data_IF_715873646479
#
_entry.id   IF_715873646479
#
_cell.length_a   1.000
_cell.length_b   1.000
_cell.length_c   1.000
_cell.angle_alpha   90.00
_cell.angle_beta   90.00
_cell.angle_gamma   90.00
#
_symmetry.space_group_name_H-M   'P 1'
#
loop_
_entity.id
_entity.type
_entity.pdbx_description
1 polymer ?
#
# COMPACT_ATOMS: atom_id res chain seq x y z
N UNK A 1 2.12 -34.35 9.35
CA UNK A 1 1.86 -34.07 8.70
C UNK A 1 1.39 -32.27 9.12
N UNK A 2 2.68 -31.68 8.30
CA UNK A 2 2.45 -30.18 8.79
C UNK A 2 2.19 -29.40 8.06
N UNK A 3 1.15 -28.64 8.23
CA UNK A 3 0.58 -27.18 6.94
C UNK A 3 1.09 -26.08 7.61
N UNK A 4 1.88 -25.42 6.81
CA UNK A 4 2.07 -24.07 7.10
C UNK A 4 1.88 -22.59 6.25
N UNK A 5 1.34 -21.23 6.93
CA UNK A 5 0.94 -20.28 6.28
C UNK A 5 1.75 -19.26 5.93
N UNK A 6 2.31 -18.79 5.39
CA UNK A 6 2.79 -17.31 5.00
C UNK A 6 2.53 -16.59 4.33
N UNK A 7 2.62 -14.85 4.29
CA UNK A 7 2.30 -14.20 3.51
C UNK A 7 3.64 -13.42 2.81
N UNK A 8 3.68 -13.52 2.14
CA UNK A 8 4.77 -12.88 0.93
C UNK A 8 4.43 -11.88 0.44
N UNK A 9 4.99 -10.46 0.85
CA UNK A 9 4.83 -9.30 -0.33
C UNK A 9 5.61 -9.46 -1.80
N UNK A 10 4.84 -10.42 -2.52
CA UNK A 10 6.01 -10.45 -3.84
C UNK A 10 6.29 -9.66 -4.59
N UNK A 11 5.30 -8.40 -4.75
CA UNK A 11 5.26 -7.67 -5.31
C UNK A 11 5.22 -6.02 -5.00
N UNK A 12 5.97 -5.14 -4.79
CA UNK A 12 5.70 -3.82 -4.35
C UNK A 12 6.21 -2.83 -5.56
N UNK A 13 5.39 -1.82 -6.08
CA UNK A 13 5.61 -1.11 -8.00
C UNK A 13 5.43 0.32 -6.89
N UNK A 14 6.43 1.23 -7.54
CA UNK A 14 5.85 2.23 -7.31
C UNK A 14 5.11 2.87 -8.81
N UNK A 15 4.04 3.71 -9.15
CA UNK A 15 3.50 3.70 -10.41
C UNK A 15 2.79 5.20 -10.19
N UNK A 16 3.22 6.00 -11.51
CA UNK A 16 3.18 7.65 -12.39
C UNK A 16 3.55 8.33 -11.10
N UNK A 17 3.19 9.67 -11.43
CA UNK A 17 4.00 10.95 -11.46
C UNK A 17 3.75 11.06 -9.48
N UNK A 18 2.30 10.33 -8.86
CA UNK A 18 2.18 10.62 -7.36
C UNK A 18 2.60 9.53 -7.07
N UNK A 19 3.55 8.55 -7.48
CA UNK A 19 4.22 7.36 -6.50
C UNK A 19 3.23 6.80 -5.90
N UNK A 20 2.03 6.63 -6.74
CA UNK A 20 0.89 5.44 -5.85
C UNK A 20 2.02 3.86 -5.64
N UNK A 21 2.13 3.40 -4.24
CA UNK A 21 2.84 1.66 -4.35
C UNK A 21 1.65 1.22 -4.47
N UNK A 22 1.71 0.05 -5.50
CA UNK A 22 0.90 -1.39 -5.96
C UNK A 22 1.22 -2.35 -4.94
N UNK A 23 0.82 -3.14 -3.93
CA UNK A 23 1.36 -3.82 -3.49
C UNK A 23 0.56 -5.67 -4.08
N UNK A 24 1.20 -6.76 -4.07
CA UNK A 24 0.60 -7.56 -4.46
C UNK A 24 1.19 -8.65 -2.88
N UNK A 25 0.02 -9.08 -2.34
CA UNK A 25 0.28 -10.13 -1.62
C UNK A 25 0.09 -11.41 -1.44
N UNK A 26 0.94 -12.62 -1.64
CA UNK A 26 0.89 -13.69 -1.30
C UNK A 26 0.44 -14.66 -0.54
N UNK A 27 -0.73 -15.33 -0.13
CA UNK A 27 -0.62 -16.32 0.80
C UNK A 27 -0.06 -17.66 0.26
N UNK A 28 0.68 -17.64 1.06
CA UNK A 28 1.54 -19.11 0.52
C UNK A 28 0.73 -20.55 1.51
N UNK A 29 0.48 -21.46 1.15
CA UNK A 29 0.04 -22.65 2.15
C UNK A 29 1.43 -24.23 1.91
N UNK A 30 1.92 -24.35 2.43
CA UNK A 30 2.92 -25.26 2.49
C UNK A 30 2.59 -26.63 3.19
N UNK A 31 3.42 -27.61 2.38
CA UNK A 31 2.89 -29.07 3.69
C UNK A 31 4.14 -29.77 3.49
N UNK A 32 5.26 -29.97 4.65
CA UNK A 32 6.02 -30.31 5.00
C UNK A 32 7.25 -29.83 4.15
N UNK A 33 7.42 -27.92 4.04
CA UNK A 33 8.36 -27.48 3.46
C UNK A 33 7.90 -26.94 1.73
N UNK A 34 6.68 -28.02 1.32
CA UNK A 34 6.70 -28.03 0.04
C UNK A 34 5.37 -26.97 -0.25
N UNK A 35 5.35 -25.96 -1.45
CA UNK A 35 4.37 -25.37 -1.07
C UNK A 35 3.07 -26.10 -2.35
N UNK A 36 2.00 -25.69 -1.96
CA UNK A 36 0.35 -26.47 -2.04
C UNK A 36 -0.10 -25.79 -2.72
N UNK A 37 -0.44 -24.81 -2.24
CA UNK A 37 -1.08 -23.25 -3.14
C UNK A 37 -0.87 -21.92 -2.47
N UNK A 38 -0.97 -21.26 -3.70
CA UNK A 38 -0.73 -19.59 -3.54
C UNK A 38 -1.89 -19.05 -4.14
N UNK A 39 -2.09 -17.85 -2.87
CA UNK A 39 -3.58 -16.83 -3.64
C UNK A 39 -3.10 -15.70 -3.55
N UNK A 40 -3.62 -14.95 -4.32
CA UNK A 40 -2.97 -13.24 -4.28
C UNK A 40 -3.82 -12.21 -4.12
N UNK A 41 -4.02 -11.25 -3.58
CA UNK A 41 -4.36 -10.02 -3.03
C UNK A 41 -3.64 -8.62 -3.48
N UNK A 42 -4.11 -8.09 -3.94
CA UNK A 42 -3.67 -6.45 -4.65
C UNK A 42 -4.09 -5.35 -3.55
N UNK A 43 -3.54 -4.44 -3.35
CA UNK A 43 -4.08 -2.99 -2.97
C UNK A 43 -3.08 -1.72 -3.43
N UNK A 44 -3.63 -0.81 -3.22
CA UNK A 44 -2.98 0.43 -3.94
C UNK A 44 -2.97 1.43 -2.60
N UNK A 45 -1.98 2.35 -2.06
CA UNK A 45 -1.65 3.16 -0.86
C UNK A 45 -0.90 4.08 -2.11
N UNK A 46 -1.98 5.86 -1.25
CA UNK A 46 -1.68 6.77 -2.04
C UNK A 46 -1.07 7.57 -0.78
N UNK A 47 -0.11 9.06 -1.42
CA UNK A 47 0.29 9.72 -0.38
C UNK A 47 -0.82 10.21 1.01
N UNK A 48 -1.90 10.55 0.40
CA UNK A 48 -2.54 10.87 1.83
C UNK A 48 -4.26 11.22 1.37
N UNK A 49 -4.74 11.85 1.39
CA UNK A 49 -5.94 12.66 2.27
C UNK A 49 -6.61 14.04 2.28
N UNK A 50 -7.20 14.46 1.52
CA UNK A 50 -7.86 16.17 2.17
C UNK A 50 -8.64 15.76 2.92
N UNK A 51 -8.33 16.54 4.07
CA UNK A 51 -9.45 16.93 5.16
C UNK A 51 -10.49 18.11 4.69
N UNK A 52 -10.85 18.99 5.75
CA UNK A 52 -12.23 19.82 5.39
C UNK A 52 -11.94 20.92 5.04
N UNK A 53 -10.75 21.33 5.13
CA UNK A 53 -10.23 22.36 4.57
C UNK A 53 -8.79 22.53 3.55
N UNK A 54 -8.99 21.31 3.13
CA UNK A 54 -8.61 21.21 2.10
C UNK A 54 -6.70 21.02 2.38
N UNK A 55 -6.35 20.68 2.94
CA UNK A 55 -5.10 20.21 3.88
C UNK A 55 -5.14 18.81 3.60
N UNK A 56 -3.34 18.60 3.39
CA UNK A 56 -3.04 17.34 3.03
C UNK A 56 -3.22 16.71 4.82
N UNK A 57 -3.78 15.58 4.52
CA UNK A 57 -3.85 14.65 5.76
C UNK A 57 -2.59 13.55 4.95
N UNK A 58 -1.52 13.31 5.67
CA UNK A 58 -0.29 11.84 5.62
C UNK A 58 -0.84 11.07 5.64
N UNK A 59 -1.18 9.57 4.84
CA UNK A 59 -1.44 8.63 5.00
C UNK A 59 -0.52 8.23 6.14
N UNK A 60 -1.42 7.69 6.95
CA UNK A 60 -0.76 6.66 8.27
C UNK A 60 0.26 5.83 8.35
N UNK A 61 0.04 4.72 6.99
CA UNK A 61 1.22 3.71 6.84
C UNK A 61 0.33 2.57 8.15
N UNK A 62 -0.92 2.77 8.93
CA UNK A 62 -1.28 1.81 9.74
C UNK A 62 -1.97 0.74 9.37
N UNK A 63 -3.10 0.83 8.65
CA UNK A 63 -3.81 -0.52 8.10
C UNK A 63 -3.73 -0.31 6.65
N UNK A 64 -3.73 -2.19 6.49
CA UNK A 64 -3.96 -2.18 4.68
C UNK A 64 -5.71 -1.58 4.66
N UNK A 65 -6.07 -1.35 3.40
CA UNK A 65 -6.90 -1.43 3.02
C UNK A 65 -8.53 -2.16 3.64
N UNK A 66 -8.24 -3.15 4.00
CA UNK A 66 -9.07 -4.00 4.43
C UNK A 66 -9.18 -3.42 6.03
N UNK A 67 -9.21 -2.49 6.49
CA UNK A 67 -9.37 -1.90 7.52
C UNK A 67 -9.00 -2.87 9.23
N UNK A 68 -7.77 -3.76 9.27
CA UNK A 68 -7.62 -4.49 10.25
C UNK A 68 -6.48 -5.16 10.24
N UNK A 69 -5.69 -5.36 8.61
CA UNK A 69 -4.60 -5.34 8.77
C UNK A 69 -3.04 -4.55 8.94
N UNK A 70 -2.42 -4.76 9.87
CA UNK A 70 -1.27 -3.41 9.74
C UNK A 70 -0.21 -4.24 8.36
N UNK A 71 0.09 -2.56 7.96
CA UNK A 71 1.04 -2.34 6.96
C UNK A 71 2.50 -3.06 7.17
N UNK A 72 2.99 -3.47 6.36
CA UNK A 72 4.17 -4.33 6.69
C UNK A 72 5.58 -3.26 6.37
N UNK A 73 6.32 -3.11 7.82
CA UNK A 73 7.32 -2.41 7.33
C UNK A 73 7.92 -2.05 6.00
N UNK A 74 8.21 -3.20 5.08
CA UNK A 74 8.87 -3.27 4.01
C UNK A 74 7.78 -2.67 2.76
N UNK A 75 6.87 -2.26 3.13
CA UNK A 75 5.94 -1.56 2.40
C UNK A 75 5.92 -0.75 2.94
N UNK A 76 5.72 0.41 3.98
CA UNK A 76 6.03 1.44 5.14
C UNK A 76 7.35 1.97 4.00
N UNK A 77 8.29 1.51 4.32
CA UNK A 77 9.48 1.52 3.89
C UNK A 77 9.81 1.88 2.36
N UNK A 78 9.10 1.31 1.60
CA UNK A 78 9.01 1.83 -0.12
C UNK A 78 8.04 3.40 0.23
N UNK A 79 6.79 3.10 0.79
CA UNK A 79 6.30 4.65 0.56
C UNK A 79 6.90 5.95 1.08
N UNK A 80 7.58 5.21 2.52
CA UNK A 80 8.16 6.55 3.02
C UNK A 80 9.52 6.93 2.37
N UNK A 81 10.24 6.21 1.66
CA UNK A 81 11.22 7.06 0.76
C UNK A 81 10.68 7.47 -1.22
N UNK A 82 9.78 7.12 -0.93
CA UNK A 82 9.54 7.97 -2.70
C UNK A 82 8.05 9.16 -2.51
N UNK A 83 7.56 8.99 -1.21
CA UNK A 83 6.19 9.52 -0.71
C UNK A 83 7.38 11.04 -0.06
N UNK A 84 7.54 12.06 -1.20
CA UNK A 84 8.59 13.28 -1.04
C UNK A 84 7.76 14.33 -0.53
N UNK A 85 8.24 15.55 -0.25
CA UNK A 85 7.11 16.82 0.19
C UNK A 85 6.66 17.16 -1.41
N UNK A 86 7.54 16.78 -2.33
CA UNK A 86 6.92 17.59 -3.52
C UNK A 86 6.05 16.59 -4.00
N UNK A 87 6.66 15.26 -4.30
CA UNK A 87 5.02 14.43 -4.32
C UNK A 87 3.56 14.10 -3.82
N UNK A 88 4.00 15.18 -2.29
CA UNK A 88 2.59 15.24 -1.46
C UNK A 88 1.92 16.46 -2.08
N UNK A 89 2.79 17.24 -2.23
CA UNK A 89 2.29 18.52 -3.05
C UNK A 89 1.71 18.88 -4.21
N UNK A 90 2.02 17.86 -4.95
CA UNK A 90 1.80 17.47 -6.33
C UNK A 90 0.23 16.55 -5.79
N UNK A 91 0.08 15.51 -5.37
CA UNK A 91 -0.84 14.69 -5.24
C UNK A 91 -1.82 15.89 -4.15
N UNK A 92 -1.74 16.50 -3.87
CA UNK A 92 -3.01 17.55 -2.82
C UNK A 92 -3.48 18.33 -3.96
N UNK A 93 -2.44 19.24 -4.96
CA UNK A 93 -2.78 19.63 -5.74
C UNK A 93 -3.81 18.92 -7.49
N UNK A 94 -3.90 17.70 -7.13
CA UNK A 94 -4.58 16.99 -7.84
C UNK A 94 -5.37 17.10 -7.30
N UNK A 95 -5.65 16.12 -6.11
CA UNK A 95 -6.89 16.10 -5.43
C UNK A 95 -7.85 17.40 -5.33
N UNK A 96 -7.36 18.57 -4.55
CA UNK A 96 -7.85 19.77 -5.22
C UNK A 96 -8.91 20.03 -6.10
N UNK A 97 -7.74 19.57 -7.52
CA UNK A 97 -8.59 20.33 -8.78
C UNK A 97 -9.78 19.01 -9.38
N UNK A 98 -9.49 17.73 -8.96
CA UNK A 98 -10.64 16.63 -8.98
C UNK A 98 -11.61 16.74 -7.96
N UNK A 99 -11.45 17.59 -7.20
CA UNK A 99 -12.89 18.51 -6.18
C UNK A 99 -14.01 18.26 -7.36
N UNK A 100 -15.15 18.14 -7.12
CA UNK A 100 -16.18 18.64 -7.92
C UNK A 100 -16.89 19.98 -7.01
N UNK A 101 -17.33 21.26 -8.37
CA UNK A 101 -17.38 22.66 -8.03
C UNK A 101 -18.62 22.57 -7.72
#
# INVERSE_FOLDING_TARGET
MALAETIEYDKIEVVGQYKAVQVRKATVIKKDGNELTRSFERFVLHPGTLDASDNLVDNPLSKEPDGTTDIADEVKAVCNAVWTTAVKNAWKAKLIADKPS
#
